data_IF_899140238925
#
_entry.id   IF_899140238925
#
_cell.length_a   1.000
_cell.length_b   1.000
_cell.length_c   1.000
_cell.angle_alpha   90.00
_cell.angle_beta   90.00
_cell.angle_gamma   90.00
#
_symmetry.space_group_name_H-M   'P 1'
#
loop_
_entity.id
_entity.type
_entity.pdbx_description
1 polymer ?
#
# COMPACT_ATOMS: atom_id res chain seq x y z
N UNK A 1 -1.74 25.27 3.97
CA UNK A 1 -1.87 24.70 5.13
C UNK A 1 -0.53 24.10 5.73
N UNK A 2 0.42 23.61 4.18
CA UNK A 2 1.70 23.21 5.18
C UNK A 2 2.66 24.12 5.84
N UNK A 3 2.22 25.35 6.59
CA UNK A 3 3.25 26.37 6.84
C UNK A 3 2.40 26.77 8.48
N UNK A 4 0.92 26.15 8.53
CA UNK A 4 0.14 26.40 9.70
C UNK A 4 0.16 25.26 10.87
N UNK A 5 0.91 25.77 12.34
CA UNK A 5 1.28 24.93 12.71
C UNK A 5 0.20 24.39 13.49
N UNK A 6 -0.99 24.54 13.57
CA UNK A 6 -2.19 24.30 14.11
C UNK A 6 -3.33 22.97 12.80
N UNK A 7 -2.52 23.05 11.77
CA UNK A 7 -3.27 22.60 10.73
C UNK A 7 -2.09 21.50 10.10
N UNK A 8 -0.98 21.44 10.98
CA UNK A 8 -0.22 19.94 10.99
C UNK A 8 -0.70 18.79 11.76
N UNK A 9 -1.50 18.83 12.68
CA UNK A 9 -2.39 17.46 13.33
C UNK A 9 -3.03 16.65 12.61
N UNK A 10 -2.63 15.48 12.84
CA UNK A 10 -3.15 14.13 12.46
C UNK A 10 -4.57 14.42 11.54
N UNK A 11 -5.66 15.22 12.21
CA UNK A 11 -7.02 15.13 11.84
C UNK A 11 -7.23 15.91 10.51
N UNK A 12 -6.50 16.98 10.47
CA UNK A 12 -6.63 18.19 9.07
C UNK A 12 -5.79 17.18 8.06
N UNK A 13 -4.40 16.21 8.17
CA UNK A 13 -3.74 15.58 7.28
C UNK A 13 -4.53 14.35 6.85
N UNK A 14 -5.75 13.76 8.05
CA UNK A 14 -6.83 12.90 7.85
C UNK A 14 -7.63 12.95 6.80
N UNK A 15 -8.46 14.44 6.63
CA UNK A 15 -9.48 14.88 6.47
C UNK A 15 -8.92 15.00 4.81
N UNK A 16 -7.61 15.36 4.31
CA UNK A 16 -7.71 15.33 3.23
C UNK A 16 -6.89 14.01 2.68
N UNK A 17 -6.27 13.16 3.61
CA UNK A 17 -5.97 12.11 3.05
C UNK A 17 -7.32 11.19 2.65
N UNK A 18 -8.39 11.67 3.02
CA UNK A 18 -9.74 10.77 3.05
C UNK A 18 -10.42 11.06 1.64
N UNK A 19 -10.26 12.08 1.14
CA UNK A 19 -10.41 12.59 -0.51
C UNK A 19 -9.56 11.43 -1.79
N UNK A 20 -8.15 11.01 -1.03
CA UNK A 20 -7.40 10.36 -1.80
C UNK A 20 -8.21 8.79 -1.75
N UNK A 21 -9.00 8.52 -1.46
CA UNK A 21 -9.52 7.10 -1.36
C UNK A 21 -10.90 7.18 -2.45
N UNK A 22 -11.04 6.00 -2.79
CA UNK A 22 -11.52 5.46 -4.02
C UNK A 22 -13.15 5.96 -3.07
N UNK A 23 -13.74 6.40 -3.78
CA UNK A 23 -15.45 6.87 -3.44
C UNK A 23 -16.23 5.16 -3.03
N UNK A 24 -15.71 4.11 -3.99
CA UNK A 24 -16.42 2.74 -4.20
C UNK A 24 -15.86 1.42 -2.84
N UNK A 25 -14.48 2.25 -2.40
CA UNK A 25 -14.55 1.20 -1.73
C UNK A 25 -15.10 1.36 0.37
N UNK A 26 -15.28 0.50 0.61
CA UNK A 26 -15.96 0.28 1.64
C UNK A 26 -15.46 1.12 3.27
N UNK A 27 -16.70 1.89 3.23
CA UNK A 27 -16.56 3.18 4.47
C UNK A 27 -15.51 2.42 6.11
N UNK A 28 -15.60 0.92 5.65
CA UNK A 28 -15.08 0.92 7.34
C UNK A 28 -13.54 0.78 7.05
N UNK A 29 -13.48 0.34 6.12
CA UNK A 29 -11.67 0.19 5.54
C UNK A 29 -11.18 2.33 5.20
N UNK A 30 -12.31 2.61 4.67
CA UNK A 30 -11.78 4.30 4.42
C UNK A 30 -11.56 5.11 5.64
N UNK A 31 -12.85 4.74 6.95
CA UNK A 31 -12.57 5.48 8.21
C UNK A 31 -11.22 4.69 9.01
N UNK A 32 -10.60 3.50 9.23
CA UNK A 32 -9.66 2.80 9.29
C UNK A 32 -8.52 3.76 8.74
N UNK A 33 -8.50 3.70 7.76
CA UNK A 33 -7.30 4.40 6.77
C UNK A 33 -7.46 6.01 7.30
N UNK A 34 -8.47 6.53 7.70
CA UNK A 34 -8.35 8.23 8.51
C UNK A 34 -7.66 8.53 9.49
N UNK A 35 -8.41 6.53 10.20
CA UNK A 35 -8.01 7.10 11.87
C UNK A 35 -6.00 6.71 11.75
N UNK A 36 -5.84 5.92 11.07
CA UNK A 36 -4.18 5.60 11.08
C UNK A 36 -3.37 7.28 10.94
N UNK A 37 -3.95 7.76 9.88
CA UNK A 37 -3.63 9.21 9.51
C UNK A 37 -3.91 10.28 10.85
N UNK A 38 -5.16 9.91 11.09
CA UNK A 38 -5.09 10.64 12.43
C UNK A 38 -4.29 10.83 13.84
N UNK A 39 -3.56 9.76 14.23
CA UNK A 39 -2.79 9.83 14.97
C UNK A 39 -1.50 9.96 14.59
N UNK A 40 -1.45 10.90 13.36
CA UNK A 40 -0.41 11.46 13.04
C UNK A 40 0.50 12.51 13.94
N UNK A 41 1.52 12.59 14.33
CA UNK A 41 2.09 14.03 15.30
C UNK A 41 2.48 14.95 14.26
N UNK A 42 2.28 16.20 14.86
CA UNK A 42 3.01 17.32 14.22
C UNK A 42 4.11 17.37 13.73
N UNK A 43 4.14 17.73 12.25
CA UNK A 43 5.33 17.77 11.45
C UNK A 43 5.69 16.32 11.03
N UNK A 44 5.17 14.83 11.03
CA UNK A 44 5.36 13.80 10.35
C UNK A 44 5.13 13.94 8.67
N UNK A 45 4.03 14.40 8.21
CA UNK A 45 3.21 14.43 7.17
C UNK A 45 4.20 15.74 6.14
N UNK A 46 4.28 16.83 7.13
CA UNK A 46 5.04 17.88 6.22
C UNK A 46 6.51 17.67 6.10
N UNK A 47 7.27 16.10 7.01
CA UNK A 47 8.53 16.08 6.57
C UNK A 47 8.44 14.87 5.84
N UNK A 48 7.69 14.17 5.35
CA UNK A 48 7.50 12.97 4.30
C UNK A 48 7.54 14.29 2.97
N UNK A 49 6.18 14.76 2.68
CA UNK A 49 5.91 16.07 1.61
C UNK A 49 7.66 16.62 1.37
N UNK A 50 8.38 16.81 1.94
CA UNK A 50 9.47 17.01 1.99
C UNK A 50 10.59 16.54 1.23
N UNK A 51 10.57 15.38 2.22
CA UNK A 51 11.55 14.61 1.43
C UNK A 51 11.03 13.95 0.10
N UNK A 52 9.59 13.78 -0.13
CA UNK A 52 9.29 13.76 -1.68
C UNK A 52 10.02 14.89 -2.70
N UNK A 53 9.38 15.85 -2.12
CA UNK A 53 9.69 17.26 -3.17
C UNK A 53 10.85 17.40 -3.50
N UNK A 54 12.41 17.24 -2.77
CA UNK A 54 13.61 17.66 -2.29
C UNK A 54 13.92 16.28 -2.87
N UNK A 55 14.27 15.54 -1.86
CA UNK A 55 15.28 14.84 -1.49
C UNK A 55 14.94 13.30 -2.49
N UNK A 56 14.15 13.36 -3.20
CA UNK A 56 13.41 11.52 -3.77
C UNK A 56 12.70 12.13 -4.89
N UNK A 57 13.58 13.00 -5.82
CA UNK A 57 12.66 13.37 -7.14
C UNK A 57 13.40 12.60 -8.30
N UNK A 58 13.59 11.69 -8.53
CA UNK A 58 13.86 10.64 -9.72
C UNK A 58 13.38 10.93 -11.09
N UNK A 59 12.95 11.94 -11.45
CA UNK A 59 12.11 12.41 -12.69
C UNK A 59 12.95 11.89 -13.78
N UNK A 60 14.23 12.49 -13.57
CA UNK A 60 15.62 12.39 -14.46
C UNK A 60 16.58 11.14 -14.36
N UNK A 61 16.05 10.00 -13.55
CA UNK A 61 16.95 8.84 -13.28
C UNK A 61 15.97 7.67 -13.57
N UNK A 62 14.54 7.94 -13.18
CA UNK A 62 13.83 6.81 -13.22
C UNK A 62 14.49 5.79 -14.89
N UNK A 63 14.73 6.07 -15.69
CA UNK A 63 15.10 5.68 -17.22
C UNK A 63 16.34 4.54 -16.97
N UNK A 64 16.85 5.01 -16.17
CA UNK A 64 18.09 4.18 -15.94
C UNK A 64 17.90 2.51 -15.01
N UNK A 65 17.02 2.76 -14.49
CA UNK A 65 15.93 1.57 -13.58
C UNK A 65 15.97 0.41 -15.10
N UNK A 66 17.15 -0.91 -14.81
CA UNK A 66 17.79 -2.21 -15.80
C UNK A 66 16.72 -2.55 -16.00
N UNK A 67 16.47 -2.67 -17.44
CA UNK A 67 15.03 -4.04 -17.14
C UNK A 67 15.50 -5.38 -16.94
N UNK A 68 16.28 -5.27 -16.28
CA UNK A 68 16.76 -7.35 -15.55
C UNK A 68 15.27 -7.84 -15.06
N UNK A 69 14.69 -6.97 -14.48
CA UNK A 69 13.29 -7.48 -13.32
C UNK A 69 12.40 -6.65 -14.23
N UNK A 70 11.11 -7.78 -13.91
CA UNK A 70 9.64 -6.95 -14.24
C UNK A 70 9.69 -5.85 -13.10
N UNK A 71 8.99 -5.07 -13.75
CA UNK A 71 8.56 -3.77 -12.76
C UNK A 71 6.63 -4.05 -13.11
N UNK A 72 6.08 -3.84 -12.33
CA UNK A 72 4.67 -3.51 -11.93
C UNK A 72 4.46 -2.31 -11.23
N UNK A 73 3.34 -1.32 -11.96
CA UNK A 73 2.86 -0.26 -11.60
C UNK A 73 1.57 -0.22 -11.38
N UNK A 74 1.07 -0.51 -10.22
CA UNK A 74 -0.27 -0.69 -9.59
C UNK A 74 -0.92 0.67 -9.25
N UNK A 75 -2.07 1.33 -9.80
CA UNK A 75 -2.27 2.46 -9.85
C UNK A 75 -3.65 2.62 -9.82
N UNK A 76 -4.44 3.16 -8.51
CA UNK A 76 -5.77 3.40 -8.59
C UNK A 76 -6.57 4.34 -9.64
N UNK A 77 -7.78 4.24 -10.04
CA UNK A 77 -8.28 5.12 -11.07
C UNK A 77 -8.98 6.78 -10.08
N UNK A 78 -8.96 6.45 -8.98
CA UNK A 78 -9.17 7.69 -8.08
C UNK A 78 -8.27 8.33 -7.52
N UNK A 79 -7.09 7.97 -7.59
CA UNK A 79 -5.77 8.86 -7.67
C UNK A 79 -5.00 9.85 -7.66
N UNK A 80 -5.72 11.15 -7.45
CA UNK A 80 -5.52 12.01 -8.08
C UNK A 80 -4.13 13.18 -7.35
N UNK A 81 -3.25 11.82 -6.40
CA UNK A 81 -1.88 12.36 -6.59
C UNK A 81 -1.06 11.31 -7.16
N UNK A 82 -1.38 10.30 -7.10
CA UNK A 82 -0.20 9.58 -8.55
C UNK A 82 -1.49 9.41 -9.21
N UNK A 83 -1.60 9.99 -10.33
CA UNK A 83 -2.81 9.81 -11.31
C UNK A 83 -2.06 8.75 -12.25
N UNK A 84 -2.93 8.14 -12.95
CA UNK A 84 -2.66 6.94 -14.07
C UNK A 84 -1.80 7.58 -15.09
N UNK A 85 -2.41 8.73 -15.38
CA UNK A 85 -1.33 9.47 -16.38
C UNK A 85 -0.05 10.03 -16.43
N UNK A 86 0.36 9.99 -14.71
CA UNK A 86 1.15 10.26 -14.24
C UNK A 86 2.20 9.24 -13.67
N UNK A 87 1.83 7.78 -13.32
CA UNK A 87 2.03 6.04 -13.38
C UNK A 87 2.61 5.38 -15.10
N UNK A 88 1.66 6.25 -15.98
CA UNK A 88 2.03 5.50 -17.38
C UNK A 88 2.81 5.77 -17.97
N UNK A 89 3.14 7.37 -17.81
CA UNK A 89 4.04 8.55 -18.57
C UNK A 89 5.74 8.01 -17.91
N UNK A 90 5.57 7.59 -16.41
CA UNK A 90 6.75 6.94 -15.53
C UNK A 90 7.18 5.44 -16.10
N UNK A 91 6.18 4.54 -16.19
CA UNK A 91 6.10 3.58 -16.85
C UNK A 91 7.16 2.97 -18.31
N UNK A 92 6.59 4.10 -19.49
CA UNK A 92 6.68 4.13 -20.62
C UNK A 92 8.83 4.56 -20.50
N UNK A 93 8.79 5.15 -19.41
CA UNK A 93 10.37 5.28 -19.39
C UNK A 93 11.15 4.15 -18.72
N UNK A 94 10.70 3.43 -18.08
CA UNK A 94 11.10 1.82 -17.40
C UNK A 94 11.03 0.49 -18.37
N UNK A 95 12.14 0.03 -18.71
CA UNK A 95 12.35 -0.91 -18.95
C UNK A 95 11.54 -2.21 -18.56
N UNK A 96 11.05 -3.15 -19.46
CA UNK A 96 10.68 -3.84 -18.44
C UNK A 96 8.99 -4.12 -17.54
N UNK A 97 8.49 -2.77 -17.82
CA UNK A 97 7.57 -2.40 -16.91
C UNK A 97 5.96 -2.84 -17.52
N UNK A 98 5.13 -2.56 -16.71
CA UNK A 98 3.82 -3.01 -17.12
C UNK A 98 3.07 -1.75 -15.86
N UNK A 99 1.65 -0.92 -16.33
CA UNK A 99 1.23 -0.43 -15.63
C UNK A 99 -0.15 -0.94 -15.96
N UNK A 100 -0.75 -1.24 -14.27
CA UNK A 100 -2.01 -2.03 -14.45
C UNK A 100 -2.61 -0.95 -13.26
N UNK A 101 -3.77 -0.23 -13.93
CA UNK A 101 -5.04 0.76 -13.38
C UNK A 101 -5.71 0.01 -12.74
N UNK A 102 -6.24 0.23 -11.82
CA UNK A 102 -7.82 -0.79 -11.44
C UNK A 102 -8.35 0.23 -10.62
N UNK A 103 -10.17 -0.01 -10.33
CA UNK A 103 -10.94 0.66 -8.92
C UNK A 103 -10.80 0.91 -7.85
N UNK A 104 -9.83 1.78 -8.13
CA UNK A 104 -9.14 1.89 -5.86
C UNK A 104 -9.03 3.60 -6.33
N UNK A 105 -8.37 3.72 -4.87
CA UNK A 105 -7.46 5.08 -4.85
C UNK A 105 -6.63 5.12 -4.30
N UNK A 106 -5.83 6.00 -3.37
CA UNK A 106 -4.35 5.80 -3.38
C UNK A 106 -3.57 4.70 -2.42
N UNK A 107 -5.00 4.69 -1.16
CA UNK A 107 -4.28 3.49 -0.56
C UNK A 107 -4.70 2.15 -0.62
N UNK A 108 -4.38 1.76 -1.56
CA UNK A 108 -5.34 0.41 -2.10
C UNK A 108 -5.04 -1.27 -1.40
N UNK A 109 -4.10 -1.33 -0.33
CA UNK A 109 -3.91 -1.91 0.82
C UNK A 109 -4.53 -1.65 1.82
N UNK A 110 -5.09 -0.74 2.43
CA UNK A 110 -5.80 -0.47 3.47
C UNK A 110 -7.48 0.02 3.40
N UNK A 111 -7.88 0.96 1.92
CA UNK A 111 -9.08 1.16 1.55
C UNK A 111 -9.71 0.44 1.24
N UNK A 112 -9.49 -0.86 0.18
CA UNK A 112 -10.10 -2.26 -0.17
C UNK A 112 -9.19 -3.27 -0.31
N UNK A 113 -8.74 -3.85 0.86
CA UNK A 113 -7.65 -4.74 0.76
C UNK A 113 -7.90 -6.02 -0.37
N UNK A 114 -9.51 -6.10 -0.33
CA UNK A 114 -10.27 -7.57 -1.08
C UNK A 114 -9.76 -6.89 -2.60
N UNK A 115 -10.13 -6.23 -3.00
CA UNK A 115 -10.18 -5.33 -4.30
C UNK A 115 -8.22 -5.41 -4.95
N UNK A 116 -8.00 -4.70 -3.92
CA UNK A 116 -6.33 -4.93 -3.89
C UNK A 116 -5.99 -6.56 -4.26
N UNK A 117 -6.37 -7.79 -3.40
CA UNK A 117 -6.31 -9.39 -3.66
C UNK A 117 -6.08 -9.51 -4.73
N UNK A 118 -7.37 -9.22 -5.50
CA UNK A 118 -7.73 -8.93 -6.55
C UNK A 118 -7.29 -8.92 -7.66
N UNK A 119 -6.81 -7.91 -7.85
CA UNK A 119 -5.50 -7.49 -8.69
C UNK A 119 -3.83 -7.83 -8.67
N UNK A 120 -3.29 -7.78 -7.41
CA UNK A 120 -2.10 -8.16 -7.06
C UNK A 120 -2.26 -9.93 -6.93
N UNK A 121 -2.91 -10.59 -6.96
CA UNK A 121 -2.62 -12.00 -7.62
C UNK A 121 -2.32 -12.50 -8.57
N UNK A 122 -3.05 -11.86 -9.75
CA UNK A 122 -2.84 -12.51 -10.96
C UNK A 122 -1.08 -12.35 -11.39
N UNK A 123 -0.67 -10.81 -10.93
CA UNK A 123 0.83 -10.33 -11.33
C UNK A 123 1.74 -10.91 -10.09
N UNK A 124 1.54 -11.41 -9.14
CA UNK A 124 2.21 -12.34 -8.34
C UNK A 124 2.24 -13.62 -8.71
N UNK A 125 1.48 -14.37 -9.60
CA UNK A 125 1.46 -15.31 -10.08
C UNK A 125 2.58 -15.35 -11.44
N UNK A 126 2.07 -14.34 -12.33
CA UNK A 126 2.76 -13.91 -13.27
C UNK A 126 4.52 -13.73 -12.63
N UNK A 127 4.73 -13.10 -11.61
CA UNK A 127 6.15 -13.14 -11.61
C UNK A 127 6.81 -14.71 -10.90
N UNK A 128 6.08 -15.42 -9.93
CA UNK A 128 7.00 -16.62 -10.22
C UNK A 128 6.37 -17.32 -11.24
N UNK A 129 5.80 -17.54 -11.58
CA UNK A 129 5.74 -17.85 -13.48
C UNK A 129 7.09 -17.93 -13.89
N UNK A 130 7.42 -16.67 -14.22
CA UNK A 130 8.53 -15.92 -14.84
C UNK A 130 10.17 -16.26 -14.20
N UNK A 131 10.09 -17.00 -12.67
CA UNK A 131 11.27 -16.84 -11.91
C UNK A 131 11.58 -18.32 -12.31
N UNK A 132 13.21 -18.16 -12.50
CA UNK A 132 14.13 -18.59 -13.11
C UNK A 132 14.20 -19.91 -12.28
N UNK A 133 14.08 -19.68 -10.46
CA UNK A 133 15.07 -20.99 -9.66
C UNK A 133 14.22 -21.60 -9.70
N UNK A 134 12.25 -21.43 -10.13
CA UNK A 134 11.46 -22.38 -10.02
C UNK A 134 11.67 -23.31 -11.58
N UNK A 135 11.51 -22.29 -12.69
CA UNK A 135 11.83 -23.20 -14.22
C UNK A 135 12.56 -24.16 -14.06
N UNK A 136 13.80 -24.47 -13.01
CA UNK A 136 14.78 -25.14 -13.01
C UNK A 136 13.88 -26.64 -12.54
N UNK A 137 12.89 -26.74 -11.95
CA UNK A 137 12.76 -28.28 -11.19
C UNK A 137 13.18 -28.35 -9.96
N UNK A 138 13.44 -27.21 -9.02
CA UNK A 138 14.18 -27.78 -7.36
C UNK A 138 12.44 -27.51 -6.76
N UNK A 139 11.99 -28.66 -7.04
CA UNK A 139 11.23 -28.07 -5.87
C UNK A 139 11.85 -28.24 -4.40
N UNK A 140 12.16 -26.77 -3.85
CA UNK A 140 12.82 -26.18 -2.67
C UNK A 140 11.39 -26.94 -2.12
N UNK A 141 11.57 -28.33 -1.13
CA UNK A 141 10.50 -28.32 0.18
C UNK A 141 10.96 -27.17 1.26
N UNK A 142 9.90 -26.57 1.38
CA UNK A 142 10.07 -26.07 2.70
C UNK A 142 9.99 -26.86 3.61
N UNK A 143 10.86 -26.73 4.59
CA UNK A 143 10.78 -27.59 5.80
C UNK A 143 9.23 -27.68 6.32
N UNK A 144 8.25 -28.50 6.35
CA UNK A 144 7.40 -28.53 6.55
C UNK A 144 7.46 -28.21 8.71
N UNK A 145 7.24 -27.17 9.42
CA UNK A 145 7.77 -27.26 10.35
C UNK A 145 7.55 -28.07 11.18
N UNK A 146 7.63 -29.22 11.35
CA UNK A 146 7.01 -30.14 12.32
C UNK A 146 7.24 -29.92 13.32
N UNK A 147 6.08 -29.47 14.47
CA UNK A 147 5.79 -29.26 15.26
C UNK A 147 6.25 -30.21 16.59
N UNK A 148 7.16 -29.34 17.18
CA UNK A 148 7.82 -29.53 18.31
C UNK A 148 6.82 -29.51 19.35
N UNK A 149 6.28 -30.71 19.96
CA UNK A 149 5.23 -30.72 21.04
C UNK A 149 5.77 -29.81 22.00
N UNK A 150 5.15 -28.94 22.41
CA UNK A 150 4.92 -29.04 24.47
C UNK A 150 4.45 -28.03 24.57
N UNK A 151 3.09 -27.60 25.33
CA UNK A 151 2.91 -26.17 25.87
C UNK A 151 1.72 -25.55 25.43
N UNK A 152 0.91 -26.57 26.05
CA UNK A 152 -0.67 -25.85 26.57
C UNK A 152 -0.86 -24.66 27.54
N UNK A 153 -0.58 -23.64 26.56
CA UNK A 153 -0.73 -22.61 27.70
C UNK A 153 -2.40 -21.88 27.79
N UNK A 154 -3.04 -22.94 28.62
CA UNK A 154 -5.09 -22.54 28.75
C UNK A 154 -5.03 -20.82 28.73
N UNK A 155 -5.19 -20.33 27.53
CA UNK A 155 -6.00 -19.04 27.89
C UNK A 155 -7.00 -19.22 27.91
N UNK A 156 -7.42 -18.27 29.32
CA UNK A 156 -8.68 -17.71 29.42
C UNK A 156 -9.52 -16.96 28.49
N UNK A 157 -10.41 -17.62 28.41
CA UNK A 157 -11.55 -16.49 27.37
C UNK A 157 -12.13 -15.14 28.12
N UNK A 158 -10.95 -14.22 28.88
CA UNK A 158 -11.87 -13.20 29.44
C UNK A 158 -11.25 -12.11 28.73
N UNK A 159 -9.99 -12.40 27.61
CA UNK A 159 -9.40 -10.89 26.83
C UNK A 159 -9.57 -10.86 25.57
N UNK A 160 -11.43 -10.64 25.50
CA UNK A 160 -11.40 -10.01 24.04
C UNK A 160 -11.89 -8.38 24.45
N UNK A 161 -11.02 -7.62 24.16
CA UNK A 161 -11.60 -5.76 24.04
C UNK A 161 -12.75 -6.16 23.34
N UNK A 162 -13.86 -5.67 24.25
CA UNK A 162 -15.17 -4.84 23.79
C UNK A 162 -14.89 -3.94 23.20
N UNK A 163 -15.42 -3.76 21.89
CA UNK A 163 -15.68 -2.58 20.93
C UNK A 163 -16.74 -2.03 21.56
N UNK A 164 -16.46 -0.78 21.88
CA UNK A 164 -17.19 0.59 22.49
C UNK A 164 -17.16 1.20 20.97
N UNK A 165 -19.12 0.53 21.24
CA UNK A 165 -19.41 1.84 19.61
C UNK A 165 -19.45 2.79 20.20
N UNK A 166 -19.28 3.91 19.48
CA UNK A 166 -19.06 5.05 20.03
C UNK A 166 -20.05 5.66 19.15
N UNK A 167 -21.78 5.84 19.70
CA UNK A 167 -22.60 6.16 19.24
C UNK A 167 -22.32 7.78 18.97
N UNK A 168 -22.43 8.49 17.50
CA UNK A 168 -22.18 10.14 18.02
C UNK A 168 -23.82 10.27 17.35
#
# INVERSE_FOLDING_TARGET
>A
PLHHPEIHGGEAVATSVFGLMSPESPDEYRWETWWYYAQGGPGIFKGDLYYYSVDSDYRDKVHKISGKLPIYFLTGEYDFACTPEMTMRTAEKVKNSECIIFGGGHFPTSEDPDKFKEVITPVLKKILQNDPQRRGGATQNWPSSQGDGGGSRNRSSEDTPQRRVIDL
#
